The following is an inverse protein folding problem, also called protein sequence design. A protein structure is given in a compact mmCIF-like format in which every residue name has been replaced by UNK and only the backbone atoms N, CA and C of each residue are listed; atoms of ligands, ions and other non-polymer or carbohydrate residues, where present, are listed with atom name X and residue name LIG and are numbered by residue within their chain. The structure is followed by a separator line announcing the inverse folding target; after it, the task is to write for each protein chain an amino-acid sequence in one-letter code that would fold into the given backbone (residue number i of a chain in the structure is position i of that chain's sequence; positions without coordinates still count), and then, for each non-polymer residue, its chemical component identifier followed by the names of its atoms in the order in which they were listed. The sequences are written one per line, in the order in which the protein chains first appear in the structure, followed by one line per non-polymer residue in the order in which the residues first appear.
data_IF_346633620928
#
_entry.id   IF_346633620928
#
_cell.length_a   1.000
_cell.length_b   1.000
_cell.length_c   1.000
_cell.angle_alpha   90.00
_cell.angle_beta   90.00
_cell.angle_gamma   90.00
#
_symmetry.space_group_name_H-M   'P 1'
#
loop_
_entity.id
_entity.type
_entity.pdbx_description
1 polymer ?
#
# COMPACT_ATOMS: atom_id res chain seq x y z
N UNK A 1 2.30 -25.64 -24.81
CA UNK A 1 1.83 -25.33 -23.15
C UNK A 1 1.38 -23.71 -22.78
N UNK A 2 0.11 -23.49 -23.07
CA UNK A 2 0.27 -21.87 -22.81
C UNK A 2 0.10 -21.91 -21.21
N UNK A 3 0.98 -21.56 -20.38
CA UNK A 3 0.59 -21.68 -18.83
C UNK A 3 0.32 -19.77 -18.86
N UNK A 4 -1.19 -19.81 -18.51
CA UNK A 4 -1.75 -18.70 -18.31
C UNK A 4 -0.92 -17.77 -17.14
N UNK A 5 -1.09 -16.85 -17.83
CA UNK A 5 0.21 -15.66 -17.12
C UNK A 5 -0.24 -15.93 -15.79
N UNK A 6 0.38 -16.15 -14.57
CA UNK A 6 0.92 -16.09 -13.38
C UNK A 6 0.71 -14.68 -12.88
N UNK A 7 -0.59 -13.89 -12.26
CA UNK A 7 -0.64 -12.95 -11.91
C UNK A 7 0.53 -12.24 -11.09
N UNK A 8 0.90 -11.31 -11.78
CA UNK A 8 2.47 -10.74 -11.11
C UNK A 8 1.89 -10.25 -9.59
N UNK A 9 3.19 -10.30 -8.45
CA UNK A 9 3.09 -9.84 -7.19
C UNK A 9 2.66 -8.02 -7.49
N UNK A 10 1.69 -7.80 -6.95
CA UNK A 10 1.72 -6.30 -6.60
C UNK A 10 2.88 -5.35 -5.53
N UNK A 11 3.75 -4.51 -6.82
CA UNK A 11 4.24 -3.65 -5.89
C UNK A 11 4.01 -2.78 -5.07
N UNK A 12 4.50 -2.87 -4.07
CA UNK A 12 4.15 -1.18 -2.90
C UNK A 12 5.04 -0.54 -3.14
N UNK A 13 4.68 1.24 -3.15
CA UNK A 13 5.49 2.15 -3.74
C UNK A 13 4.83 3.58 -2.61
N UNK A 14 5.59 4.27 -2.86
CA UNK A 14 4.93 5.32 -1.86
C UNK A 14 4.14 6.37 -3.33
N UNK A 15 3.75 7.14 -2.94
CA UNK A 15 3.10 8.28 -3.95
C UNK A 15 4.06 9.13 -4.81
N UNK A 16 5.34 9.50 -3.93
CA UNK A 16 6.37 10.56 -4.54
C UNK A 16 7.13 9.40 -5.73
N UNK A 17 7.54 8.36 -4.99
CA UNK A 17 7.89 7.64 -6.06
C UNK A 17 7.14 6.96 -7.07
N UNK A 18 6.22 6.56 -7.11
CA UNK A 18 5.03 6.10 -7.92
C UNK A 18 5.31 7.48 -9.09
N UNK A 19 4.73 8.67 -8.74
CA UNK A 19 4.41 10.07 -9.18
C UNK A 19 5.67 10.52 -10.68
N UNK A 20 7.17 9.84 -9.82
CA UNK A 20 8.06 10.42 -10.73
C UNK A 20 8.16 8.96 -11.94
N UNK A 21 7.52 7.89 -11.42
CA UNK A 21 7.66 6.48 -12.50
C UNK A 21 7.21 6.66 -14.37
N UNK A 22 7.67 7.75 -14.99
CA UNK A 22 7.04 8.39 -16.22
C UNK A 22 7.16 7.30 -17.25
N UNK A 23 8.38 6.08 -17.05
CA UNK A 23 8.61 5.65 -18.08
C UNK A 23 8.27 4.06 -18.49
N UNK A 24 8.35 3.63 -19.51
CA UNK A 24 6.93 2.31 -19.57
C UNK A 24 7.92 2.00 -20.71
N UNK A 25 8.23 0.12 -20.73
CA UNK A 25 8.79 -0.52 -21.20
C UNK A 25 8.44 -1.97 -21.10
N UNK A 26 8.69 -3.01 -22.23
CA UNK A 26 8.79 -4.41 -22.32
C UNK A 26 9.57 -5.16 -22.93
N UNK A 27 9.77 -6.30 -22.14
CA UNK A 27 10.83 -7.19 -21.77
C UNK A 27 10.77 -8.43 -23.23
N UNK A 28 10.18 -8.29 -23.99
CA UNK A 28 9.87 -9.21 -25.02
C UNK A 28 9.07 -8.21 -26.01
N UNK A 29 9.69 -8.57 -27.38
CA UNK A 29 8.81 -7.96 -28.41
C UNK A 29 7.92 -9.12 -29.33
N UNK A 30 7.21 -9.44 -27.60
CA UNK A 30 6.07 -9.95 -28.33
C UNK A 30 4.75 -9.34 -28.25
N UNK A 31 3.92 -9.52 -29.16
CA UNK A 31 2.93 -8.76 -28.99
C UNK A 31 2.15 -8.80 -28.15
N UNK A 32 1.86 -9.26 -26.98
CA UNK A 32 1.30 -9.69 -25.86
C UNK A 32 1.89 -9.43 -24.97
N UNK A 33 3.61 -8.43 -24.65
CA UNK A 33 4.20 -8.39 -23.74
C UNK A 33 3.91 -7.60 -22.66
N UNK A 34 3.89 -7.71 -21.62
CA UNK A 34 3.25 -6.89 -20.16
C UNK A 34 4.17 -5.87 -20.80
N UNK A 35 3.39 -4.24 -20.65
CA UNK A 35 3.80 -3.14 -20.23
C UNK A 35 3.98 -3.19 -18.95
N UNK A 36 5.15 -2.71 -18.35
CA UNK A 36 5.50 -2.25 -16.69
C UNK A 36 6.29 -0.20 -17.18
N UNK A 37 5.84 0.04 -15.63
CA UNK A 37 6.27 1.40 -15.39
C UNK A 37 7.47 0.78 -14.74
N UNK A 38 8.72 1.67 -14.83
CA UNK A 38 10.01 1.55 -14.27
C UNK A 38 9.84 2.35 -13.28
N UNK A 39 9.94 2.21 -11.91
CA UNK A 39 10.06 2.50 -10.71
C UNK A 39 11.70 3.47 -10.80
N UNK A 40 11.60 4.64 -9.91
CA UNK A 40 13.25 5.33 -9.52
C UNK A 40 13.80 4.56 -8.73
N UNK A 41 13.30 3.88 -7.99
CA UNK A 41 14.30 3.05 -6.91
C UNK A 41 14.96 1.80 -7.51
N UNK A 42 14.58 1.40 -9.24
CA UNK A 42 15.14 0.24 -9.93
C UNK A 42 14.67 -0.98 -9.77
N UNK A 43 12.79 -1.00 -10.08
CA UNK A 43 12.14 -1.70 -10.41
C UNK A 43 11.08 -1.37 -11.20
N UNK A 44 11.00 -2.55 -11.47
CA UNK A 44 9.60 -2.43 -12.78
C UNK A 44 8.40 -2.70 -12.15
N UNK A 45 6.93 -2.72 -12.39
CA UNK A 45 5.35 -2.51 -11.50
C UNK A 45 4.61 -2.71 -12.98
N UNK A 46 4.20 -4.21 -13.42
CA UNK A 46 3.13 -3.97 -13.89
C UNK A 46 1.63 -4.05 -12.84
N UNK A 47 1.83 -3.91 -11.39
CA UNK A 47 0.60 -4.05 -10.99
C UNK A 47 1.06 -3.60 -9.52
N UNK A 48 0.53 -2.39 -8.77
CA UNK A 48 1.23 -2.06 -7.41
C UNK A 48 -0.43 -2.06 -6.48
N UNK A 49 0.10 -1.83 -5.24
CA UNK A 49 -0.55 -2.15 -4.23
C UNK A 49 -0.09 -0.86 -3.39
N UNK A 50 -1.13 -0.07 -3.10
CA UNK A 50 -0.92 1.08 -2.75
C UNK A 50 -1.62 1.56 -1.14
N UNK A 51 -1.46 2.14 -0.03
CA UNK A 51 -2.78 2.38 0.90
C UNK A 51 -2.84 3.62 1.38
N UNK A 52 -3.65 3.98 1.21
CA UNK A 52 -3.93 5.63 1.96
C UNK A 52 -5.24 6.12 1.91
N UNK A 53 -4.79 7.65 2.12
CA UNK A 53 -6.45 8.44 2.77
C UNK A 53 -6.98 8.77 1.60
N UNK A 54 -8.03 8.54 0.63
CA UNK A 54 -8.85 8.56 0.07
C UNK A 54 -9.66 10.29 0.27
N UNK A 55 -9.29 11.48 -0.11
CA UNK A 55 -9.80 12.52 -0.06
C UNK A 55 -10.43 13.19 -0.51
N UNK A 56 -10.78 13.06 -1.84
CA UNK A 56 -11.69 13.68 -2.80
C UNK A 56 -12.28 12.10 -4.13
N UNK A 57 -13.72 12.18 -4.17
CA UNK A 57 -13.68 11.65 -5.32
C UNK A 57 -15.27 12.42 -5.92
N UNK A 58 -14.71 12.43 -7.70
CA UNK A 58 -15.81 13.09 -8.51
C UNK A 58 -15.90 12.09 -9.89
N UNK A 59 -17.11 12.40 -10.29
CA UNK A 59 -17.56 12.06 -12.06
C UNK A 59 -16.96 12.73 -12.52
N UNK A 60 -15.72 12.60 -13.38
CA UNK A 60 -15.48 13.67 -14.11
C UNK A 60 -15.71 13.02 -15.53
N UNK A 61 -16.28 12.21 -15.50
CA UNK A 61 -17.11 11.54 -16.97
C UNK A 61 -18.38 12.74 -18.02
N UNK A 62 -17.93 12.41 -19.18
CA UNK A 62 -18.99 13.38 -19.91
C UNK A 62 -20.57 12.73 -20.38
N UNK A 63 -19.81 11.84 -21.11
CA UNK A 63 -21.04 10.55 -21.76
C UNK A 63 -21.11 9.22 -20.82
N UNK A 64 -20.17 8.69 -20.64
CA UNK A 64 -20.50 7.74 -19.69
C UNK A 64 -19.34 7.92 -18.54
N UNK A 65 -20.16 7.08 -17.65
CA UNK A 65 -19.50 6.88 -15.87
C UNK A 65 -17.83 6.80 -15.78
N UNK A 66 -17.23 8.05 -15.23
CA UNK A 66 -15.78 7.93 -15.06
C UNK A 66 -15.04 8.57 -13.50
N UNK A 67 -15.02 7.59 -12.90
CA UNK A 67 -15.01 8.03 -11.85
C UNK A 67 -13.28 8.71 -11.41
N UNK A 68 -12.44 9.62 -11.04
CA UNK A 68 -11.21 9.89 -10.20
C UNK A 68 -11.57 9.94 -8.66
N UNK A 69 -10.56 9.07 -7.70
CA UNK A 69 -9.94 9.49 -6.89
C UNK A 69 -8.71 9.63 -6.38
N UNK A 70 -8.82 11.15 -6.10
CA UNK A 70 -7.46 11.29 -5.08
C UNK A 70 -7.28 10.80 -3.96
N UNK A 71 -6.02 10.05 -3.53
CA UNK A 71 -5.73 8.89 -2.43
C UNK A 71 -4.21 9.35 -1.98
N UNK A 72 -4.11 10.00 -0.83
CA UNK A 72 -3.00 10.82 -0.33
C UNK A 72 -2.17 9.41 0.65
N UNK A 73 -1.08 9.35 0.26
CA UNK A 73 -0.45 8.63 1.60
C UNK A 73 0.61 9.52 2.26
N UNK A 74 0.99 8.99 3.45
CA UNK A 74 1.18 9.56 4.46
C UNK A 74 2.53 10.72 4.60
N UNK A 75 3.13 10.97 3.36
CA UNK A 75 3.99 11.64 3.04
C UNK A 75 3.00 13.30 2.57
N UNK A 76 2.34 12.81 2.34
CA UNK A 76 1.25 13.84 2.13
C UNK A 76 1.15 13.87 0.43
N UNK A 77 1.43 13.18 -0.41
CA UNK A 77 1.54 13.14 -1.54
C UNK A 77 0.30 12.37 -2.32
N UNK A 78 -0.28 12.48 -3.55
CA UNK A 78 -1.56 11.67 -4.23
C UNK A 78 -0.86 10.90 -5.28
N UNK A 79 -2.12 9.85 -4.96
CA UNK A 79 -2.09 9.01 -6.23
C UNK A 79 -3.29 9.13 -6.99
N UNK A 80 -3.46 9.26 -8.17
CA UNK A 80 -4.70 9.68 -9.07
C UNK A 80 -5.06 8.57 -9.51
N UNK A 81 -6.35 7.75 -9.35
CA UNK A 81 -7.11 6.66 -9.69
C UNK A 81 -8.15 7.01 -10.07
N UNK A 82 -8.19 6.45 -11.82
CA UNK A 82 -9.25 6.56 -12.30
C UNK A 82 -9.93 5.10 -12.67
N UNK A 83 -11.64 4.93 -12.56
CA UNK A 83 -12.42 4.00 -12.77
C UNK A 83 -13.16 4.29 -13.81
N UNK A 84 -13.48 3.70 -15.11
CA UNK A 84 -14.20 3.67 -15.76
C UNK A 84 -15.53 2.71 -16.10
N UNK A 85 -16.83 2.79 -16.87
CA UNK A 85 -17.14 1.37 -16.91
C UNK A 85 -16.44 0.17 -17.28
N UNK A 86 -15.69 -0.30 -17.59
CA UNK A 86 -14.39 -1.21 -17.81
C UNK A 86 -14.33 -2.14 -16.32
N UNK A 87 -14.32 -0.74 -15.42
CA UNK A 87 -14.15 -1.46 -13.71
C UNK A 87 -15.04 -0.88 -13.23
N UNK A 88 -16.46 -1.54 -13.18
CA UNK A 88 -17.86 -1.32 -12.54
C UNK A 88 -17.44 -1.60 -10.48
N UNK A 89 -17.25 -2.26 -10.18
CA UNK A 89 -16.69 -2.42 -9.23
C UNK A 89 -15.93 -1.59 -8.50
N UNK A 90 -14.61 -1.06 -8.70
CA UNK A 90 -13.85 -0.17 -8.38
C UNK A 90 -14.69 1.43 -8.34
N UNK A 91 -15.24 1.52 -9.51
CA UNK A 91 -16.15 2.85 -9.85
C UNK A 91 -17.11 2.98 -8.86
N UNK A 92 -17.86 2.10 -8.67
CA UNK A 92 -18.88 1.94 -7.22
C UNK A 92 -18.40 2.37 -6.24
N UNK A 93 -17.15 1.36 -5.77
CA UNK A 93 -16.44 1.74 -4.55
C UNK A 93 -16.48 3.56 -4.74
N UNK A 94 -15.24 4.31 -5.53
CA UNK A 94 -15.51 5.56 -5.49
C UNK A 94 -16.71 6.30 -5.31
N UNK A 95 -17.57 5.87 -6.21
CA UNK A 95 -19.49 6.70 -5.65
C UNK A 95 -19.47 6.62 -4.48
N UNK A 96 -19.48 5.42 -3.72
CA UNK A 96 -20.21 4.74 -2.71
C UNK A 96 -19.09 5.65 -1.41
N UNK A 97 -18.16 5.40 -1.57
CA UNK A 97 -16.90 5.90 0.04
C UNK A 97 -17.17 7.42 -0.44
N UNK A 98 -17.87 7.98 1.66
CA UNK A 98 -17.86 9.04 2.30
C UNK A 98 -16.31 9.55 2.30
N UNK A 99 -15.68 10.66 1.67
CA UNK A 99 -14.32 10.85 2.14
C UNK A 99 -14.28 11.91 3.08
N UNK A 100 -12.90 11.62 4.23
CA UNK A 100 -11.84 10.95 4.14
C UNK A 100 -12.06 9.21 4.84
N UNK A 101 -11.27 8.41 3.62
CA UNK A 101 -11.55 6.92 4.47
C UNK A 101 -9.91 6.52 3.79
N UNK A 102 -9.71 5.52 4.46
CA UNK A 102 -8.68 4.96 4.44
C UNK A 102 -8.79 3.56 3.33
N UNK A 103 -8.30 3.80 2.16
CA UNK A 103 -8.64 3.13 1.12
C UNK A 103 -7.33 1.71 0.67
N UNK A 104 -7.10 0.27 0.93
CA UNK A 104 -6.05 -0.30 -0.13
C UNK A 104 -6.55 -0.70 -2.03
N UNK A 105 -5.79 -0.05 -2.36
CA UNK A 105 -6.15 0.00 -3.90
C UNK A 105 -4.88 -1.32 -4.37
N UNK A 106 -5.38 -1.83 -5.16
CA UNK A 106 -4.43 -3.04 -6.44
C UNK A 106 -4.93 -2.53 -7.50
N UNK A 107 -3.83 -1.98 -8.35
CA UNK A 107 -4.08 -1.62 -9.69
C UNK A 107 -2.89 -1.33 -10.62
N UNK A 108 -3.45 -1.47 -11.60
CA UNK A 108 -2.16 -1.28 -12.84
C UNK A 108 -1.47 -0.06 -13.23
N UNK A 109 -0.43 0.33 -12.78
CA UNK A 109 -0.37 1.94 -13.43
C UNK A 109 -0.10 2.31 -14.85
N UNK A 110 -0.30 3.46 -15.09
CA UNK A 110 -0.54 4.04 -16.60
C UNK A 110 -0.13 5.61 -16.86
N UNK A 111 0.50 5.66 -17.47
CA UNK A 111 1.10 6.66 -18.02
C UNK A 111 0.19 7.75 -18.79
N UNK A 112 0.39 8.96 -19.16
CA UNK A 112 -0.51 9.59 -19.49
C UNK A 112 -0.13 11.15 -20.30
N UNK A 113 -0.06 11.59 -21.34
CA UNK A 113 0.70 12.97 -21.50
C UNK A 113 -0.15 13.86 -21.05
N UNK A 114 -0.86 15.15 -20.25
CA UNK A 114 -1.19 16.07 -19.61
C UNK A 114 -1.39 17.53 -21.01
N UNK A 115 -2.20 18.10 -21.01
CA UNK A 115 -2.16 19.19 -22.00
C UNK A 115 -1.35 19.92 -21.91
N UNK A 116 -0.30 20.28 -21.26
CA UNK A 116 0.64 20.70 -20.99
C UNK A 116 2.51 20.38 -21.38
N UNK A 117 2.37 18.98 -22.32
CA UNK A 117 3.03 18.39 -22.05
C UNK A 117 3.75 17.06 -21.14
N UNK A 118 3.59 17.17 -20.29
CA UNK A 118 4.30 16.52 -18.64
C UNK A 118 3.78 15.13 -18.94
N UNK A 119 4.05 14.54 -18.73
CA UNK A 119 4.03 12.62 -18.47
C UNK A 119 3.56 12.48 -16.87
N UNK A 120 2.15 12.04 -16.90
CA UNK A 120 2.47 11.98 -15.50
C UNK A 120 1.91 10.28 -14.94
N UNK A 121 1.50 9.76 -14.31
CA UNK A 121 1.24 8.78 -14.09
C UNK A 121 0.08 8.31 -13.55
N UNK A 122 -0.57 7.37 -13.36
CA UNK A 122 -2.29 7.13 -12.46
C UNK A 122 -2.49 5.78 -12.73
N UNK A 123 -3.48 5.29 -11.20
CA UNK A 123 -3.92 4.07 -11.09
C UNK A 123 -5.06 3.69 -12.03
N UNK A 124 -5.09 2.44 -12.94
CA UNK A 124 -6.20 1.94 -13.20
C UNK A 124 -6.61 0.85 -11.96
N UNK A 125 -7.73 1.01 -11.28
CA UNK A 125 -7.93 0.06 -10.28
C UNK A 125 -8.57 -1.02 -10.44
N UNK A 126 -8.05 -2.30 -10.09
CA UNK A 126 -8.30 -3.66 -10.36
C UNK A 126 -9.29 -3.84 -9.09
N UNK A 127 -9.00 -3.38 -7.69
CA UNK A 127 -10.02 -3.56 -6.70
C UNK A 127 -9.46 -2.13 -5.64
N UNK A 128 -10.72 -1.77 -4.81
CA UNK A 128 -10.70 -0.75 -4.31
C UNK A 128 -11.43 -1.41 -2.77
N UNK A 129 -10.35 -1.02 -1.59
CA UNK A 129 -11.20 -1.96 -0.66
C UNK A 129 -11.31 -0.52 0.74
N UNK A 130 -12.15 -0.19 1.45
CA UNK A 130 -11.86 0.59 2.71
C UNK A 130 -11.30 -0.53 3.72
N UNK A 131 -10.26 0.82 4.39
CA UNK A 131 -9.67 -0.43 5.61
C UNK A 131 -9.33 0.38 6.72
N UNK A 132 -9.08 0.22 7.64
CA UNK A 132 -8.62 0.70 9.26
C UNK A 132 -6.98 0.98 9.04
N UNK A 133 -6.97 1.80 10.15
CA UNK A 133 -5.60 2.90 10.84
C UNK A 133 -4.18 1.57 10.45
N UNK A 134 -4.86 0.61 10.91
CA UNK A 134 -3.77 -0.69 11.41
C UNK A 134 -3.64 -0.88 10.13
N UNK A 135 -4.07 -1.43 9.12
CA UNK A 135 -3.91 -1.85 7.59
C UNK A 135 -2.69 -1.00 7.06
N UNK A 136 -3.24 0.58 7.34
CA UNK A 136 -2.53 1.53 6.69
C UNK A 136 -1.22 1.75 7.24
N UNK A 137 -1.24 1.50 8.54
CA UNK A 137 0.34 1.22 9.13
C UNK A 137 1.06 0.41 9.06
N UNK A 138 0.41 -0.69 8.48
CA UNK A 138 1.61 -2.22 8.34
C UNK A 138 1.70 -2.10 7.00
N UNK A 139 0.63 -1.02 6.07
CA UNK A 139 1.79 -0.84 4.42
C UNK A 139 2.97 -0.12 4.82
N UNK A 140 2.63 0.94 5.26
CA UNK A 140 3.73 1.80 5.69
C UNK A 140 5.06 1.21 5.65
N UNK A 141 5.08 0.49 7.35
CA UNK A 141 6.36 -0.15 7.32
C UNK A 141 6.46 -0.90 6.34
N UNK A 142 6.15 -1.94 5.77
CA UNK A 142 6.10 -2.92 4.67
C UNK A 142 6.52 -2.18 3.35
N UNK A 143 6.04 -1.33 2.99
CA UNK A 143 6.48 -0.41 2.02
C UNK A 143 7.49 0.32 2.25
N UNK A 144 7.98 0.97 3.30
CA UNK A 144 9.01 1.27 3.98
C UNK A 144 10.52 0.00 3.40
N UNK A 145 10.11 -0.88 3.87
CA UNK A 145 11.56 -2.17 4.19
C UNK A 145 11.59 -2.30 2.48
N UNK A 146 10.40 -2.47 1.67
CA UNK A 146 10.56 -2.42 0.21
C UNK A 146 11.49 -1.88 -0.43
N UNK A 147 10.62 -0.48 -0.25
CA UNK A 147 11.69 0.64 -0.93
C UNK A 147 12.86 0.59 -0.66
N UNK A 148 13.59 0.56 1.09
CA UNK A 148 14.97 0.64 1.24
C UNK A 148 15.71 -0.77 0.57
N UNK A 149 14.96 -1.81 0.42
CA UNK A 149 15.85 -3.29 -0.15
C UNK A 149 16.08 -2.94 -1.93
N UNK A 150 15.07 -2.09 -2.21
CA UNK A 150 15.54 -1.66 -3.55
C UNK A 150 16.43 -0.97 -3.86
N UNK A 151 16.63 0.32 -3.07
CA UNK A 151 17.96 1.74 -3.11
C UNK A 151 19.28 0.37 -2.47
N UNK A 152 18.86 -0.17 -1.79
CA UNK A 152 19.92 -1.33 -1.51
C UNK A 152 21.02 -2.16 -2.36
N UNK A 153 19.74 -2.91 -3.31
CA UNK A 153 20.00 -3.70 -4.62
C UNK A 153 20.75 -2.63 -5.50
N UNK A 154 20.01 -1.43 -5.65
CA UNK A 154 20.64 -0.42 -6.63
C UNK A 154 22.33 0.56 -6.46
N UNK A 155 22.15 0.58 -5.30
CA UNK A 155 24.06 1.05 -5.00
C UNK A 155 24.76 -0.44 -4.85
N UNK A 156 24.29 -1.48 -4.82
CA UNK A 156 25.28 -2.78 -4.65
C UNK A 156 25.61 -3.32 -6.03
N UNK A 157 25.14 -2.32 -7.35
CA UNK A 157 25.38 -2.97 -8.57
C UNK A 157 24.51 -4.23 -8.90
N UNK A 158 23.27 -4.56 -8.29
CA UNK A 158 23.02 -5.80 -8.59
C UNK A 158 21.65 -6.01 -9.20
N UNK A 159 20.90 -4.81 -8.93
CA UNK A 159 19.71 -4.32 -9.98
C UNK A 159 19.77 -4.15 -11.41
N UNK A 160 19.13 -5.25 -12.08
CA UNK A 160 19.17 -5.18 -13.66
C UNK A 160 18.52 -3.96 -14.04
N UNK A 161 17.83 -3.27 -13.18
CA UNK A 161 17.03 -1.91 -14.11
C UNK A 161 17.87 -0.64 -13.71
N UNK A 162 18.98 -0.65 -12.79
CA UNK A 162 19.44 0.27 -12.82
C UNK A 162 20.00 1.02 -13.56
N UNK A 163 20.84 0.61 -15.51
CA UNK A 163 21.13 1.40 -16.00
C UNK A 163 19.99 2.00 -16.76
N UNK A 164 18.99 1.60 -16.73
CA UNK A 164 17.93 2.14 -17.25
C UNK A 164 17.12 3.26 -17.06
N UNK A 165 17.01 3.07 -15.33
CA UNK A 165 17.14 4.34 -14.41
C UNK A 165 17.95 5.29 -14.84
N UNK A 166 19.09 4.87 -14.86
CA UNK A 166 20.15 6.12 -14.77
C UNK A 166 19.88 7.10 -16.09
N UNK A 167 19.56 6.32 -17.23
CA UNK A 167 19.19 6.59 -18.53
C UNK A 167 17.59 7.51 -18.34
N UNK A 168 16.63 7.27 -17.72
CA UNK A 168 15.46 7.86 -18.31
C UNK A 168 15.09 8.56 -16.67
N UNK A 169 15.80 8.84 -16.07
CA UNK A 169 15.52 9.30 -14.53
C UNK A 169 16.62 9.83 -13.94
N UNK A 170 16.64 11.45 -13.92
CA UNK A 170 17.65 12.56 -13.34
C UNK A 170 17.00 12.56 -11.94
N UNK A 171 17.07 11.48 -10.85
CA UNK A 171 16.63 11.57 -9.89
C UNK A 171 17.43 11.23 -8.53
N UNK A 172 17.72 12.18 -7.80
CA UNK A 172 19.00 11.26 -6.52
C UNK A 172 17.85 10.10 -5.42
N UNK A 173 19.06 8.68 -5.27
CA UNK A 173 17.77 8.08 -4.30
C UNK A 173 17.57 8.52 -3.24
N UNK A 174 18.17 9.65 -2.39
CA UNK A 174 18.30 10.05 -0.82
C UNK A 174 17.11 10.83 -1.23
N UNK A 175 16.47 11.18 -1.90
CA UNK A 175 14.65 11.81 -1.93
C UNK A 175 13.77 10.77 -1.71
N UNK A 176 13.97 9.36 -1.82
CA UNK A 176 13.09 8.60 -1.68
C UNK A 176 13.53 7.65 0.22
N UNK A 177 14.88 7.96 0.29
CA UNK A 177 15.12 7.85 1.74
C UNK A 177 14.67 9.02 2.27
N UNK A 178 14.66 9.57 2.43
CA UNK A 178 13.60 10.82 2.83
C UNK A 178 12.32 10.88 2.88
N UNK A 179 11.34 10.25 2.12
CA UNK A 179 10.30 9.57 1.82
C UNK A 179 10.22 8.68 2.98
N UNK A 180 10.49 7.66 2.89
CA UNK A 180 10.74 6.65 3.89
C UNK A 180 10.89 6.77 4.96
N UNK A 181 11.31 7.84 5.66
CA UNK A 181 11.60 8.35 7.15
C UNK A 181 10.36 9.32 7.31
N UNK A 182 10.23 9.80 6.63
CA UNK A 182 8.74 10.94 6.75
C UNK A 182 7.74 10.15 6.57
N UNK A 183 7.36 9.39 6.00
CA UNK A 183 6.34 7.75 6.10
C UNK A 183 6.26 7.16 7.54
N UNK A 184 7.39 6.91 8.06
CA UNK A 184 8.23 6.24 9.53
C UNK A 184 7.50 7.10 10.61
N UNK A 185 8.29 8.57 10.49
CA UNK A 185 7.57 9.16 11.63
C UNK A 185 6.29 9.79 11.48
N UNK A 186 5.39 9.90 10.28
CA UNK A 186 3.95 10.07 10.74
C UNK A 186 3.19 8.80 11.22
N UNK A 187 3.84 7.39 11.17
CA UNK A 187 3.05 6.60 12.58
C UNK A 187 3.46 6.78 13.99
N UNK A 188 4.76 7.81 14.02
CA UNK A 188 4.68 7.29 15.58
C UNK A 188 4.06 9.55 16.19
N UNK A 189 3.52 9.59 15.59
CA UNK A 189 2.97 11.19 15.40
C UNK A 189 1.41 10.92 15.81
N UNK A 190 1.23 9.78 15.75
CA UNK A 190 -0.30 9.17 15.58
C UNK A 190 -0.94 8.64 16.92
N UNK A 191 -1.88 9.47 17.78
CA UNK A 191 -1.73 9.26 19.21
C UNK A 191 -2.53 8.01 19.48
N UNK A 192 -2.87 7.30 18.41
CA UNK A 192 -3.29 5.67 18.65
C UNK A 192 -2.34 4.23 17.90
N UNK A 193 -1.26 4.98 17.72
CA UNK A 193 -0.44 3.82 17.99
C UNK A 193 0.13 3.34 18.99
N UNK A 194 -0.29 3.49 19.97
CA UNK A 194 0.03 3.22 21.18
C UNK A 194 -0.71 2.44 22.14
N UNK A 195 -1.71 1.54 21.48
CA UNK A 195 -2.95 0.74 21.98
C UNK A 195 -2.70 -0.55 21.84
N UNK A 196 -1.46 -1.50 21.28
CA UNK A 196 -1.48 -2.48 20.11
C UNK A 196 -0.52 -3.46 21.10
N UNK A 197 -0.80 -3.43 22.44
CA UNK A 197 0.56 -4.29 22.91
C UNK A 197 1.11 -4.39 24.66
N UNK A 198 0.13 -3.87 25.16
CA UNK A 198 0.30 -4.74 26.68
C UNK A 198 -0.94 -4.75 27.28
N UNK A 199 -1.96 -5.47 27.66
CA UNK A 199 -2.64 -6.41 28.57
C UNK A 199 -2.43 -7.62 27.93
N UNK A 200 -2.30 -8.35 29.93
CA UNK A 200 -2.74 -10.10 30.06
C UNK A 200 -1.39 -10.61 29.97
N UNK A 201 -0.42 -10.41 30.61
CA UNK A 201 0.42 -11.36 31.55
C UNK A 201 1.20 -10.75 32.87
N UNK A 202 0.59 -10.64 33.98
CA UNK A 202 0.40 -10.80 34.89
C UNK A 202 -0.15 -10.83 36.24
N UNK A 203 -0.79 -11.50 36.59
CA UNK A 203 -1.32 -11.51 37.94
C UNK A 203 -1.20 -12.95 38.23
N UNK A 204 -0.23 -12.66 39.78
CA UNK A 204 0.10 -14.13 40.60
C UNK A 204 -1.83 -14.53 40.57
N UNK A 205 -1.19 -15.96 41.17
CA UNK A 205 -0.30 -17.19 41.97
C UNK A 205 -1.93 -17.33 43.11
N UNK A 206 -1.23 -18.92 43.52
CA UNK A 206 -1.43 -19.44 44.62
C UNK A 206 -2.98 -19.73 45.29
N UNK A 207 -3.71 -20.71 45.48
CA UNK A 207 -2.81 -22.22 45.58
C UNK A 207 -3.93 -23.60 45.69
N UNK A 208 -3.93 -24.38 45.40
CA UNK A 208 -4.53 -25.51 45.77
C UNK A 208 -3.94 -26.44 45.81
N UNK A 209 -3.80 -27.61 47.12
CA UNK A 209 -3.61 -29.12 46.99
C UNK A 209 -2.88 -29.12 48.95
N UNK A 210 -3.24 -29.63 49.49
CA UNK A 210 -4.17 -30.58 50.15
C UNK A 210 -4.44 -31.06 51.02
N UNK A 211 -5.09 -32.46 51.06
CA UNK A 211 -6.12 -32.70 52.74
C UNK A 211 -5.70 -33.33 53.63
N UNK A 212 -6.20 -32.63 54.84
CA UNK A 212 -6.64 -34.26 55.83
C UNK A 212 -7.03 -33.96 57.32
N UNK A 213 -7.29 -34.54 58.03
CA UNK A 213 -7.76 -34.73 58.97
C UNK A 213 -9.07 -34.12 59.93
N UNK A 214 -9.78 -34.75 60.05
CA UNK A 214 -10.51 -35.07 61.02
C UNK A 214 -11.76 -34.03 62.32
N UNK A 215 -12.75 -35.18 62.81
CA UNK A 215 -13.12 -34.91 64.16
C UNK A 215 -14.71 -34.20 63.75
N UNK A 216 -15.85 -34.97 63.87
CA UNK A 216 -16.93 -35.84 64.29
C UNK A 216 -18.15 -34.50 65.01
N UNK A 217 -19.13 -34.96 64.40
CA UNK A 217 -20.62 -34.28 64.83
C UNK A 217 -21.13 -34.27 66.60
N UNK A 218 -21.96 -33.62 66.46
CA UNK A 218 -23.36 -33.49 66.03
C UNK A 218 -24.16 -32.68 65.84
N UNK A 219 -25.62 -32.52 65.50
CA UNK A 219 -26.37 -31.39 65.63
C UNK A 219 -26.80 -30.80 66.54
N UNK A 220 -27.73 -29.57 66.94
CA UNK A 220 -29.24 -29.72 67.63
C UNK A 220 -30.06 -28.76 67.10
N UNK A 221 -30.58 -29.65 66.87
CA UNK A 221 -31.86 -29.30 67.18
C UNK A 221 -33.43 -30.01 67.84
N UNK A 222 -34.87 -29.61 68.37
CA UNK A 222 -34.32 -28.30 69.28
C UNK A 222 -34.28 -28.82 71.02
#
# INVERSE_FOLDING_TARGET
MSGAPTREVARRVFADEFNDATHTFKESDEERAPVYVLLPTGARANRIFIVGTLTETEDVGEDSEYWQGRVVDPNGDPFFVYAGQYQPEAASMLRELEAPAYVAITGKPRTYETDDGNVNVSVRPESITQVDADTRDRWVVETAEQTLDRIEAFEADTNEYARMVESEYDLPLDRYRESVVSALESLQDDPNAGNSGADDRDAAGTESESADDAETEPEPQP
#
